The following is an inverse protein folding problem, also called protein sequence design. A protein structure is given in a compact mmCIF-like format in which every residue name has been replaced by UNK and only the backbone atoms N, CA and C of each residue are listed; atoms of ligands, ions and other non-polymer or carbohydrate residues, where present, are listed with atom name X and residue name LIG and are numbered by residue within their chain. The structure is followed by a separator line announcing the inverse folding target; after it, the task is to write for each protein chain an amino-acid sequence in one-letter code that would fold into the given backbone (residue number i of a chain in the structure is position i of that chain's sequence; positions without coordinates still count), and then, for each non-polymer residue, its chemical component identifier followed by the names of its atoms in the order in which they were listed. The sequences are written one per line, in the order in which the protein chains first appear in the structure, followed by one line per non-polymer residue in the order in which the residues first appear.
data_IF_728701374677
#
_entry.id   IF_728701374677
#
_cell.length_a   1.000
_cell.length_b   1.000
_cell.length_c   1.000
_cell.angle_alpha   90.00
_cell.angle_beta   90.00
_cell.angle_gamma   90.00
#
_symmetry.space_group_name_H-M   'P 1'
#
loop_
_entity.id
_entity.type
_entity.pdbx_description
1 polymer ?
#
# COMPACT_ATOMS: atom_id res chain seq x y z
N UNK A 1 53.37 -19.19 -38.49
CA UNK A 1 52.50 -18.05 -38.37
C UNK A 1 51.28 -18.56 -37.75
N UNK A 2 50.39 -18.57 -36.57
CA UNK A 2 49.65 -19.40 -36.97
C UNK A 2 48.37 -18.22 -35.71
N UNK A 3 47.89 -17.49 -36.28
CA UNK A 3 46.98 -16.70 -35.45
C UNK A 3 46.10 -17.24 -34.98
N UNK A 4 46.10 -17.30 -33.62
CA UNK A 4 44.74 -17.62 -32.82
C UNK A 4 44.16 -16.80 -32.64
N UNK A 5 42.47 -16.73 -33.21
CA UNK A 5 41.04 -15.99 -32.87
C UNK A 5 40.66 -16.73 -31.48
N UNK A 6 40.69 -15.97 -30.41
CA UNK A 6 39.89 -15.98 -29.02
C UNK A 6 38.80 -15.22 -29.76
N UNK A 7 37.84 -16.59 -29.71
CA UNK A 7 36.40 -15.75 -29.28
C UNK A 7 36.57 -15.44 -28.04
N UNK A 8 36.00 -14.59 -28.42
CA UNK A 8 35.20 -14.04 -26.79
C UNK A 8 33.66 -14.34 -27.16
N UNK A 9 33.46 -15.68 -26.35
CA UNK A 9 32.19 -15.53 -26.26
C UNK A 9 31.27 -14.92 -25.17
N UNK A 10 30.59 -14.04 -25.57
CA UNK A 10 29.79 -12.63 -24.42
C UNK A 10 28.65 -13.63 -24.19
N UNK A 11 28.66 -14.48 -22.79
CA UNK A 11 27.68 -15.44 -22.44
C UNK A 11 26.42 -13.80 -22.09
N UNK A 12 25.71 -13.99 -22.81
CA UNK A 12 24.60 -12.85 -21.67
C UNK A 12 23.69 -13.12 -20.79
N UNK A 13 24.34 -12.88 -20.08
CA UNK A 13 23.26 -13.18 -18.54
C UNK A 13 22.18 -12.05 -18.73
N UNK A 14 21.19 -13.09 -18.94
CA UNK A 14 19.62 -12.50 -18.95
C UNK A 14 19.58 -12.53 -17.59
N UNK A 15 19.62 -11.32 -16.44
CA UNK A 15 19.39 -11.09 -15.47
C UNK A 15 17.85 -11.43 -15.61
N UNK A 16 17.37 -11.93 -14.77
CA UNK A 16 15.93 -11.85 -13.97
C UNK A 16 15.38 -10.77 -13.76
N UNK A 17 14.28 -10.38 -14.80
CA UNK A 17 13.41 -9.36 -14.77
C UNK A 17 12.83 -9.27 -13.07
N UNK A 18 12.73 -8.31 -12.68
CA UNK A 18 12.38 -8.24 -11.13
C UNK A 18 10.48 -8.45 -11.59
N UNK A 19 9.94 -9.65 -11.70
CA UNK A 19 8.77 -9.66 -11.42
C UNK A 19 7.69 -8.66 -10.27
N UNK A 20 7.74 -7.65 -11.25
CA UNK A 20 6.35 -6.63 -10.51
C UNK A 20 5.16 -7.42 -9.92
N UNK A 21 5.15 -8.32 -9.08
CA UNK A 21 3.71 -8.36 -8.51
C UNK A 21 3.30 -7.52 -7.42
N UNK A 22 2.20 -6.63 -8.69
CA UNK A 22 1.21 -5.45 -8.35
C UNK A 22 0.24 -6.60 -7.29
N UNK A 23 0.05 -6.38 -6.42
CA UNK A 23 -1.19 -6.75 -5.36
C UNK A 23 -2.18 -6.54 -6.02
N UNK A 24 -3.23 -7.61 -5.95
CA UNK A 24 -4.35 -7.86 -6.72
C UNK A 24 -5.50 -6.72 -5.88
N UNK A 25 -5.86 -6.46 -7.01
CA UNK A 25 -6.54 -4.69 -6.56
C UNK A 25 -8.23 -5.37 -5.63
N UNK A 26 -8.68 -4.77 -4.76
CA UNK A 26 -9.41 -5.19 -4.15
C UNK A 26 -11.10 -5.59 -4.69
N UNK A 27 -11.51 -5.01 -5.71
CA UNK A 27 -12.40 -5.08 -6.06
C UNK A 27 -12.69 -6.76 -6.70
N UNK A 28 -10.74 -7.11 -7.51
CA UNK A 28 -10.77 -8.52 -8.22
C UNK A 28 -10.69 -9.25 -7.01
N UNK A 29 -10.35 -9.38 -5.46
CA UNK A 29 -10.57 -10.26 -4.28
C UNK A 29 -11.99 -10.59 -4.34
N UNK A 30 -13.17 -9.55 -4.67
CA UNK A 30 -14.43 -9.60 -4.47
C UNK A 30 -15.40 -10.22 -5.52
N UNK A 31 -14.43 -10.45 -6.66
CA UNK A 31 -15.41 -10.56 -8.28
C UNK A 31 -16.31 -11.95 -8.01
N UNK A 32 -16.49 -12.71 -6.98
CA UNK A 32 -17.53 -13.35 -6.96
C UNK A 32 -18.67 -13.11 -7.01
N UNK A 33 -18.53 -12.02 -5.89
CA UNK A 33 -20.11 -11.00 -5.65
C UNK A 33 -20.43 -10.08 -7.06
N UNK A 34 -19.96 -9.96 -8.03
CA UNK A 34 -19.53 -8.42 -8.55
C UNK A 34 -21.62 -8.36 -9.60
N UNK A 35 -22.11 -9.37 -9.57
CA UNK A 35 -23.53 -9.88 -9.87
C UNK A 35 -24.42 -9.25 -8.36
N UNK A 36 -24.46 -8.92 -7.26
CA UNK A 36 -24.44 -8.93 -5.93
C UNK A 36 -24.31 -7.65 -5.33
N UNK A 37 -24.57 -6.86 -5.39
CA UNK A 37 -24.38 -5.12 -5.11
C UNK A 37 -23.54 -5.51 -3.50
N UNK A 38 -25.00 -5.83 -2.71
CA UNK A 38 -24.86 -6.36 -0.93
C UNK A 38 -23.87 -6.89 -0.44
N UNK A 39 -23.74 -7.99 -1.61
CA UNK A 39 -22.69 -9.29 -1.09
C UNK A 39 -21.13 -8.58 -1.71
N UNK A 40 -20.99 -8.03 -2.55
CA UNK A 40 -20.03 -7.16 -2.68
C UNK A 40 -19.38 -6.04 -1.63
N UNK A 41 -20.22 -5.52 -1.23
CA UNK A 41 -20.24 -4.40 -0.24
C UNK A 41 -19.51 -4.70 0.80
N UNK A 42 -20.47 -5.66 1.31
CA UNK A 42 -20.19 -6.91 2.46
C UNK A 42 -18.46 -7.20 2.43
N UNK A 43 -18.17 -7.91 1.11
CA UNK A 43 -16.36 -8.06 0.73
C UNK A 43 -15.73 -6.87 1.20
N UNK A 44 -16.00 -5.90 0.19
CA UNK A 44 -15.29 -4.97 0.79
C UNK A 44 -14.99 -4.10 1.89
N UNK A 45 -16.04 -4.09 2.54
CA UNK A 45 -15.70 -3.58 4.20
C UNK A 45 -15.10 -4.40 4.57
N UNK A 46 -15.54 -6.14 4.32
CA UNK A 46 -14.20 -6.88 5.37
C UNK A 46 -13.24 -6.75 5.20
N UNK A 47 -12.76 -6.61 3.67
CA UNK A 47 -11.29 -6.14 3.20
C UNK A 47 -10.75 -4.85 3.99
N UNK A 48 -11.56 -3.94 3.65
CA UNK A 48 -11.33 -2.96 4.66
C UNK A 48 -10.82 -2.66 6.00
N UNK A 49 -11.63 -3.69 6.64
CA UNK A 49 -11.33 -3.88 8.39
C UNK A 49 -9.97 -4.50 8.40
N UNK A 50 -9.56 -5.28 7.87
CA UNK A 50 -8.46 -5.97 7.54
C UNK A 50 -7.37 -5.39 7.53
N UNK A 51 -7.39 -4.28 6.16
CA UNK A 51 -6.63 -3.63 6.07
C UNK A 51 -6.62 -2.48 7.03
N UNK A 52 -7.26 -1.93 7.86
CA UNK A 52 -6.90 -1.21 9.02
C UNK A 52 -6.23 -2.02 9.89
N UNK A 53 -6.64 -3.00 10.56
CA UNK A 53 -5.97 -4.02 11.00
C UNK A 53 -4.64 -4.20 10.93
N UNK A 54 -4.12 -4.14 9.48
CA UNK A 54 -2.76 -4.34 9.58
C UNK A 54 -1.84 -3.04 9.54
N UNK A 55 -2.27 -1.96 9.18
CA UNK A 55 -2.11 -0.38 9.15
C UNK A 55 -1.53 0.09 10.51
N UNK A 56 -2.65 -0.37 11.47
CA UNK A 56 -2.34 -0.14 13.04
C UNK A 56 -1.63 -0.61 13.23
N UNK A 57 -1.20 -2.28 13.30
CA UNK A 57 -0.48 -3.08 13.91
C UNK A 57 1.26 -2.41 13.04
N UNK A 58 1.46 -1.82 12.02
CA UNK A 58 2.32 -1.64 11.66
C UNK A 58 2.75 -0.06 12.01
N UNK A 59 1.78 0.63 12.62
CA UNK A 59 1.51 2.19 13.04
C UNK A 59 2.39 1.74 14.29
N UNK A 60 1.61 0.89 15.65
CA UNK A 60 2.45 0.66 16.36
C UNK A 60 3.50 0.36 16.47
N UNK A 61 4.02 -0.27 15.60
CA UNK A 61 5.73 -0.74 15.62
C UNK A 61 6.40 0.24 15.28
N UNK A 62 6.08 1.04 14.39
CA UNK A 62 7.03 2.23 13.96
C UNK A 62 6.80 3.10 14.71
N UNK A 63 5.52 3.28 16.29
CA UNK A 63 5.98 4.13 16.99
C UNK A 63 6.85 3.61 18.21
N UNK A 64 7.04 2.04 18.63
CA UNK A 64 7.68 1.94 19.27
C UNK A 64 9.60 2.38 18.66
N UNK A 65 9.60 2.29 17.91
CA UNK A 65 11.08 2.47 16.79
C UNK A 65 11.02 3.78 16.99
N UNK A 66 10.06 4.81 16.77
CA UNK A 66 10.29 6.46 17.24
C UNK A 66 10.05 6.69 18.10
N UNK A 67 10.09 5.83 19.25
CA UNK A 67 10.09 5.71 21.21
C UNK A 67 11.40 5.84 21.72
N UNK A 68 12.54 4.93 21.04
CA UNK A 68 13.29 4.45 20.83
C UNK A 68 14.36 5.30 20.50
N UNK A 69 14.04 6.40 19.44
CA UNK A 69 14.82 7.34 19.06
C UNK A 69 14.43 8.66 20.26
N UNK A 70 13.66 8.37 20.19
CA UNK A 70 13.21 9.89 20.92
C UNK A 70 14.00 9.53 22.36
N UNK A 71 14.20 8.51 23.24
CA UNK A 71 14.62 8.26 24.25
C UNK A 71 16.32 8.27 24.36
N UNK A 72 16.83 8.18 22.92
CA UNK A 72 17.94 8.27 22.77
C UNK A 72 18.82 9.58 22.47
N UNK A 73 17.96 10.58 21.93
CA UNK A 73 17.94 11.53 21.32
C UNK A 73 17.12 12.49 22.09
N UNK A 74 17.15 12.82 23.27
CA UNK A 74 15.72 13.85 24.26
C UNK A 74 15.64 15.29 23.42
N UNK A 75 14.22 15.50 22.83
CA UNK A 75 14.26 16.99 22.75
C UNK A 75 14.59 17.28 20.99
N UNK A 76 15.38 16.24 20.37
CA UNK A 76 15.99 16.73 18.94
C UNK A 76 15.50 16.24 17.80
N UNK A 77 15.11 14.24 18.16
CA UNK A 77 14.49 14.04 16.46
C UNK A 77 12.98 14.26 16.60
N UNK A 78 12.61 14.31 17.55
CA UNK A 78 10.93 13.92 17.96
C UNK A 78 10.07 13.20 16.77
N UNK A 79 10.65 12.06 16.69
CA UNK A 79 10.13 10.88 15.83
C UNK A 79 8.92 10.56 16.09
N UNK A 80 8.55 10.56 17.08
CA UNK A 80 7.32 9.74 17.31
C UNK A 80 6.01 11.13 17.17
N UNK A 81 5.79 12.60 17.52
CA UNK A 81 5.35 13.47 16.83
C UNK A 81 5.45 13.64 15.25
N UNK A 82 6.85 13.51 14.54
CA UNK A 82 6.67 13.46 13.38
C UNK A 82 5.79 12.44 13.00
N UNK A 83 6.09 10.99 13.02
CA UNK A 83 5.25 10.06 12.41
C UNK A 83 3.86 10.14 12.67
N UNK A 84 3.65 10.47 14.21
CA UNK A 84 1.99 10.87 14.45
C UNK A 84 1.06 12.05 13.32
N UNK A 85 2.23 13.21 13.23
CA UNK A 85 1.96 14.37 11.97
C UNK A 85 1.42 13.34 10.76
N UNK A 86 2.38 12.87 10.21
CA UNK A 86 2.66 12.02 8.82
C UNK A 86 1.39 11.26 8.63
N UNK A 87 0.70 10.54 9.89
CA UNK A 87 -0.08 9.67 9.89
C UNK A 87 -1.23 10.05 9.86
N UNK A 88 -1.53 11.35 10.54
CA UNK A 88 -2.96 12.20 10.14
C UNK A 88 -3.46 12.67 9.31
N UNK A 89 -2.16 13.33 8.61
CA UNK A 89 -2.02 13.64 7.35
C UNK A 89 -2.54 12.52 6.06
N UNK A 90 -1.70 11.45 6.37
CA UNK A 90 -2.34 10.40 5.30
C UNK A 90 -3.67 10.30 5.43
N UNK A 91 -3.92 10.03 6.79
CA UNK A 91 -5.37 9.78 6.64
C UNK A 91 -6.06 10.97 5.92
N UNK A 92 -6.24 11.91 6.24
CA UNK A 92 -6.80 13.15 5.65
C UNK A 92 -6.55 13.03 4.02
N UNK A 93 -5.80 12.77 3.68
CA UNK A 93 -5.40 12.03 2.39
C UNK A 93 -5.86 11.10 1.56
N UNK A 94 -5.69 10.37 2.15
CA UNK A 94 -6.61 8.98 1.94
C UNK A 94 -8.04 9.10 1.53
N UNK A 95 -9.05 9.78 2.74
CA UNK A 95 -9.99 9.92 2.60
C UNK A 95 -10.76 10.93 1.19
N UNK A 96 -9.81 11.97 1.37
CA UNK A 96 -9.89 13.38 0.13
C UNK A 96 -10.10 12.24 -0.95
N UNK A 97 -9.06 11.81 -1.81
CA UNK A 97 -8.49 11.09 -2.68
C UNK A 97 -9.57 10.20 -3.18
N UNK A 98 -10.06 9.09 -2.19
CA UNK A 98 -11.19 8.30 -2.23
C UNK A 98 -12.23 8.95 -2.64
N UNK A 99 -12.56 9.89 -2.04
CA UNK A 99 -13.71 10.91 -2.77
C UNK A 99 -13.87 11.32 -3.79
N UNK A 100 -12.50 11.72 -4.24
CA UNK A 100 -12.23 12.33 -5.54
C UNK A 100 -12.32 10.95 -6.71
N UNK A 101 -11.91 10.08 -6.24
CA UNK A 101 -12.14 9.13 -7.56
C UNK A 101 -13.20 8.65 -7.36
N UNK A 102 -14.04 8.51 -6.04
CA UNK A 102 -15.69 8.18 -6.75
C UNK A 102 -16.17 9.14 -7.07
N UNK A 103 -16.30 9.87 -6.77
CA UNK A 103 -17.08 11.39 -7.79
C UNK A 103 -17.09 11.68 -9.23
N UNK A 104 -15.66 10.34 -9.61
CA UNK A 104 -15.59 10.43 -11.31
C UNK A 104 -16.82 9.37 -11.81
N UNK A 105 -17.50 8.20 -10.82
CA UNK A 105 -18.23 7.78 -11.29
C UNK A 105 -19.69 8.44 -10.86
N UNK A 106 -20.03 9.88 -10.38
CA UNK A 106 -21.19 10.74 -10.34
C UNK A 106 -21.99 10.45 -8.45
N UNK A 107 -22.75 9.34 -8.65
CA UNK A 107 -23.70 8.88 -7.32
C UNK A 107 -24.14 7.67 -7.69
N UNK A 108 -24.08 6.87 -6.67
CA UNK A 108 -24.55 5.36 -6.60
C UNK A 108 -23.98 4.67 -6.52
N UNK A 109 -24.56 3.29 -5.95
CA UNK A 109 -23.54 1.87 -5.56
C UNK A 109 -22.04 2.05 -6.03
N UNK A 110 -21.94 2.17 -7.21
CA UNK A 110 -20.95 2.07 -8.12
C UNK A 110 -19.40 2.80 -7.43
N UNK A 111 -19.88 4.03 -6.95
CA UNK A 111 -19.32 5.34 -6.49
C UNK A 111 -18.85 4.89 -5.00
N UNK A 112 -19.78 4.03 -4.43
CA UNK A 112 -19.44 4.21 -2.85
C UNK A 112 -18.28 2.50 -3.10
N UNK A 113 -18.37 1.59 -3.87
CA UNK A 113 -17.69 0.44 -4.21
C UNK A 113 -16.23 0.90 -4.94
N UNK A 114 -15.91 2.07 -5.34
CA UNK A 114 -15.15 2.43 -6.14
C UNK A 114 -13.87 3.40 -4.62
N UNK A 115 -15.05 3.88 -3.66
CA UNK A 115 -14.36 4.29 -2.36
C UNK A 115 -13.73 3.31 -1.51
N UNK A 116 -14.75 2.54 -1.33
CA UNK A 116 -13.98 1.42 -0.46
C UNK A 116 -13.08 0.89 -1.10
N UNK A 117 -12.82 0.48 -2.41
CA UNK A 117 -11.64 -0.20 -3.43
C UNK A 117 -10.19 0.24 -2.92
N UNK A 118 -10.85 1.73 -3.52
CA UNK A 118 -9.70 3.29 -2.81
C UNK A 118 -9.04 2.76 -1.54
N UNK A 119 -10.25 2.80 -0.79
CA UNK A 119 -9.34 3.03 0.73
C UNK A 119 -8.86 1.66 0.74
N UNK A 120 -9.21 0.85 0.95
CA UNK A 120 -8.37 -0.40 0.88
C UNK A 120 -6.96 -0.85 0.34
N UNK A 121 -6.83 -0.06 -0.90
CA UNK A 121 -5.71 -0.11 -1.84
C UNK A 121 -4.47 1.07 -1.06
N UNK A 122 -5.22 2.09 -0.54
CA UNK A 122 -4.21 3.22 0.00
C UNK A 122 -3.90 2.88 1.07
N UNK A 123 -4.62 1.98 2.34
CA UNK A 123 -4.50 1.41 3.35
C UNK A 123 -3.72 0.46 3.26
N UNK A 124 -3.50 -0.56 2.37
CA UNK A 124 -2.25 -1.50 2.63
C UNK A 124 -1.21 -1.06 2.17
N UNK A 125 -1.12 0.19 1.17
CA UNK A 125 0.18 0.87 0.59
C UNK A 125 0.78 1.41 1.98
N UNK A 126 -0.30 2.02 2.88
CA UNK A 126 1.00 2.74 4.22
C UNK A 126 1.44 1.77 4.93
N UNK A 127 0.29 0.55 4.57
CA UNK A 127 1.21 -0.95 6.03
C UNK A 127 2.71 -1.01 5.19
N UNK A 128 2.48 -1.12 4.10
CA UNK A 128 3.93 -1.25 2.78
C UNK A 128 5.04 -0.35 3.67
N UNK A 129 4.63 1.20 3.55
CA UNK A 129 5.99 1.99 3.71
C UNK A 129 6.15 2.18 5.28
N UNK A 130 4.93 1.41 5.99
CA UNK A 130 5.39 1.81 7.40
C UNK A 130 6.36 0.30 7.83
N UNK A 131 6.34 -0.59 6.90
CA UNK A 131 7.09 -1.81 7.30
C UNK A 131 8.39 -1.36 6.98
N UNK A 132 8.79 -0.59 5.79
CA UNK A 132 10.00 -0.87 4.98
C UNK A 132 10.94 0.51 5.68
N UNK A 133 10.78 0.60 6.55
CA UNK A 133 11.57 1.72 7.18
C UNK A 133 13.05 1.06 7.47
#
# INVERSE_FOLDING_TARGET
MIEAFFLLAVLGQDAPVPEIVRPARPMIECSEHINDDRALRRCLEDLLSSAEAQVGGALDAARNEAAEIDLDMPGLAEATAHLDAAHSAWITYRDAECQRRASLLMIGDDSEMMALDCRIALTRARTTELREQ
#
